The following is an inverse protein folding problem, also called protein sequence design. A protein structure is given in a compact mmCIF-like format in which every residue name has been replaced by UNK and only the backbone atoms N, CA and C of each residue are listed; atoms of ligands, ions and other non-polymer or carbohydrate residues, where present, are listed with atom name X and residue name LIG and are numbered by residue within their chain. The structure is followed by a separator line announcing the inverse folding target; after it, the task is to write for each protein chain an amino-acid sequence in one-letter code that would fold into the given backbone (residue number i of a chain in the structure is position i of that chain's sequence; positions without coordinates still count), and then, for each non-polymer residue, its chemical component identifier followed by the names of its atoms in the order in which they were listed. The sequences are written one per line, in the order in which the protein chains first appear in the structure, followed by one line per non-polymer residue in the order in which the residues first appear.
data_IF_406412608795
#
_entry.id   IF_406412608795
#
_cell.length_a   1.000
_cell.length_b   1.000
_cell.length_c   1.000
_cell.angle_alpha   90.00
_cell.angle_beta   90.00
_cell.angle_gamma   90.00
#
_symmetry.space_group_name_H-M   'P 1'
#
loop_
_entity.id
_entity.type
_entity.pdbx_description
1 polymer ?
#
# COMPACT_ATOMS: atom_id res chain seq x y z
N UNK A 1 -13.47 -42.92 31.88
CA UNK A 1 -13.51 -44.45 31.04
C UNK A 1 -13.38 -43.94 29.81
N UNK A 2 -12.34 -44.25 29.09
CA UNK A 2 -11.28 -44.90 28.82
C UNK A 2 -10.06 -44.24 28.49
N UNK A 3 -8.33 -44.60 29.45
CA UNK A 3 -7.20 -44.31 28.85
C UNK A 3 -6.52 -44.92 27.93
N UNK A 4 -5.71 -44.89 27.14
CA UNK A 4 -4.51 -44.80 26.27
C UNK A 4 -3.28 -44.93 26.84
N UNK A 5 -2.76 -45.93 26.89
CA UNK A 5 -1.04 -45.97 27.56
C UNK A 5 0.26 -45.76 26.70
N UNK A 6 0.84 -45.50 27.12
CA UNK A 6 2.30 -45.38 26.95
C UNK A 6 3.17 -46.82 25.93
N UNK A 7 3.85 -46.60 25.01
CA UNK A 7 4.82 -47.50 24.60
C UNK A 7 5.97 -47.36 24.14
N UNK A 8 6.94 -47.14 24.55
CA UNK A 8 8.25 -46.92 24.66
C UNK A 8 9.03 -48.59 23.85
N UNK A 9 10.12 -48.18 23.20
CA UNK A 9 10.84 -48.99 22.45
C UNK A 9 12.24 -48.24 21.89
N UNK A 10 13.67 -48.38 23.30
CA UNK A 10 14.55 -48.78 22.46
C UNK A 10 14.96 -49.96 20.96
N UNK A 11 15.92 -49.77 20.63
CA UNK A 11 17.18 -49.41 20.19
C UNK A 11 17.71 -50.26 19.27
N UNK A 12 18.62 -49.95 18.52
CA UNK A 12 20.02 -50.87 17.84
C UNK A 12 20.73 -49.69 17.16
N UNK A 13 22.15 -49.94 17.52
CA UNK A 13 23.38 -48.93 16.68
C UNK A 13 23.69 -50.06 15.96
N UNK A 14 24.74 -49.38 14.69
CA UNK A 14 25.87 -49.06 15.10
C UNK A 14 26.37 -47.92 14.79
N UNK A 15 27.45 -47.06 15.04
CA UNK A 15 29.05 -46.37 15.47
C UNK A 15 29.65 -46.65 13.68
N UNK A 16 30.40 -45.46 13.24
CA UNK A 16 31.20 -45.42 12.63
C UNK A 16 31.80 -44.02 12.88
N UNK A 17 33.07 -43.90 13.78
CA UNK A 17 34.07 -43.02 14.13
C UNK A 17 34.82 -42.09 13.07
N UNK A 18 35.10 -40.97 13.14
CA UNK A 18 36.22 -40.37 12.63
C UNK A 18 36.37 -39.00 12.94
N UNK A 19 37.48 -39.20 13.91
CA UNK A 19 37.84 -37.60 14.49
C UNK A 19 38.29 -36.92 14.01
N UNK A 20 38.38 -35.64 14.21
CA UNK A 20 39.29 -34.58 14.40
C UNK A 20 39.24 -33.38 15.15
N UNK A 21 40.31 -32.74 15.88
CA UNK A 21 41.09 -32.92 17.41
C UNK A 21 40.19 -31.23 17.23
N UNK A 22 39.68 -30.88 18.78
CA UNK A 22 39.80 -29.63 19.18
C UNK A 22 41.18 -28.67 19.38
N UNK A 23 40.78 -27.64 18.72
CA UNK A 23 42.09 -26.28 19.27
C UNK A 23 41.27 -25.18 19.72
N UNK A 24 41.22 -25.08 20.83
CA UNK A 24 41.12 -23.94 21.95
C UNK A 24 41.91 -22.61 21.70
N UNK A 25 41.43 -21.84 20.70
CA UNK A 25 42.81 -20.55 20.90
C UNK A 25 41.89 -19.53 21.96
N UNK A 26 42.44 -19.56 23.16
CA UNK A 26 42.49 -18.15 23.78
C UNK A 26 43.10 -16.98 23.39
N UNK A 27 42.49 -16.10 22.56
CA UNK A 27 42.74 -14.89 22.83
C UNK A 27 42.47 -14.13 23.94
N UNK A 28 43.76 -13.73 24.50
CA UNK A 28 43.87 -12.43 25.40
C UNK A 28 43.42 -11.06 25.06
N UNK A 29 42.46 -9.99 25.64
CA UNK A 29 42.37 -8.83 25.52
C UNK A 29 43.72 -8.39 26.26
N UNK A 30 44.25 -6.79 25.05
CA UNK A 30 45.40 -6.32 25.33
C UNK A 30 45.29 -4.82 25.24
N UNK A 31 44.32 -3.98 25.92
CA UNK A 31 43.89 -2.80 25.49
C UNK A 31 45.28 -1.70 24.79
N UNK A 32 44.67 -0.99 24.14
CA UNK A 32 45.03 0.03 23.50
C UNK A 32 46.26 -0.53 21.97
N UNK A 33 45.47 -0.12 21.16
CA UNK A 33 46.01 0.04 19.50
C UNK A 33 44.95 1.04 18.85
N UNK A 34 45.83 1.98 18.63
CA UNK A 34 45.86 3.22 18.04
C UNK A 34 45.32 2.48 16.13
N UNK A 35 44.12 3.76 15.88
CA UNK A 35 43.20 3.04 15.13
C UNK A 35 43.57 3.50 13.66
N UNK A 36 44.43 2.36 12.77
CA UNK A 36 44.20 2.31 11.58
C UNK A 36 43.51 0.79 11.28
N UNK A 37 42.56 0.84 10.94
CA UNK A 37 41.80 -0.61 11.00
C UNK A 37 41.40 0.20 9.78
N UNK A 38 42.32 0.19 8.96
CA UNK A 38 41.96 0.12 7.34
C UNK A 38 40.87 -1.32 6.81
N UNK A 39 39.63 -1.35 6.58
CA UNK A 39 39.01 -2.07 6.22
C UNK A 39 39.57 -2.87 4.99
N UNK A 40 39.60 -4.30 5.75
CA UNK A 40 40.20 -5.14 3.70
C UNK A 40 39.55 -5.77 2.94
N UNK A 41 37.99 -5.61 3.54
CA UNK A 41 37.02 -6.09 2.78
C UNK A 41 36.20 -4.73 2.77
N UNK A 42 35.61 -5.38 1.54
CA UNK A 42 34.70 -4.44 1.07
C UNK A 42 33.24 -4.27 1.30
N UNK A 43 32.99 -2.78 2.67
CA UNK A 43 32.08 -2.31 3.00
C UNK A 43 30.38 -3.23 2.35
N UNK A 44 29.81 -3.41 1.28
CA UNK A 44 28.72 -4.14 0.84
C UNK A 44 29.23 -5.67 0.66
N UNK A 45 29.94 -6.16 -0.08
CA UNK A 45 30.18 -7.81 -0.79
C UNK A 45 30.99 -8.36 0.27
N UNK A 46 31.47 -7.67 1.31
CA UNK A 46 32.42 -8.57 1.98
C UNK A 46 33.68 -9.03 1.18
N UNK A 47 33.74 -8.86 -0.23
CA UNK A 47 34.78 -9.12 -1.00
C UNK A 47 36.59 -8.58 -0.29
N UNK A 48 37.44 -9.28 -0.60
CA UNK A 48 38.56 -8.98 -0.45
C UNK A 48 39.25 -7.53 -0.95
N UNK A 49 39.28 -6.39 -0.61
CA UNK A 49 40.28 -5.12 -1.05
C UNK A 49 41.45 -5.81 -1.36
N UNK A 50 41.83 -5.00 -2.91
CA UNK A 50 43.47 -5.48 -3.42
C UNK A 50 43.93 -4.58 -3.91
N UNK A 51 43.92 -3.27 -3.75
CA UNK A 51 44.83 -2.20 -3.87
C UNK A 51 44.41 -0.81 -3.04
N UNK A 52 45.42 -0.03 -3.03
CA UNK A 52 44.85 0.97 -2.35
C UNK A 52 44.04 1.67 -2.27
N UNK A 53 43.74 2.22 -3.19
CA UNK A 53 42.13 3.05 -3.86
C UNK A 53 41.14 2.48 -3.20
N UNK A 54 40.82 1.02 -3.36
CA UNK A 54 40.23 0.30 -2.69
C UNK A 54 39.82 0.07 -1.50
N UNK A 55 40.73 -0.14 -0.62
CA UNK A 55 41.21 0.10 0.94
C UNK A 55 41.14 1.46 1.36
N UNK A 56 40.88 2.49 0.88
CA UNK A 56 40.65 4.39 1.19
C UNK A 56 39.95 4.61 1.10
N UNK A 57 38.50 3.68 0.09
CA UNK A 57 37.57 3.79 -0.28
C UNK A 57 36.24 2.95 0.21
N UNK A 58 36.73 1.72 0.75
CA UNK A 58 35.89 0.66 1.42
C UNK A 58 35.46 -0.02 0.51
N UNK A 59 35.28 0.05 -0.98
CA UNK A 59 34.47 -0.36 -1.35
C UNK A 59 35.50 -1.26 -3.01
N UNK A 60 34.73 -2.17 -3.50
CA UNK A 60 35.06 -3.07 -4.28
C UNK A 60 35.18 -2.81 -5.92
N UNK A 61 35.53 -3.44 -6.83
CA UNK A 61 35.50 -2.80 -8.76
C UNK A 61 34.08 -3.38 -9.45
N UNK A 62 33.26 -3.97 -8.35
CA UNK A 62 32.34 -4.92 -8.79
C UNK A 62 31.31 -3.77 -9.03
N UNK A 63 30.55 -3.70 -10.16
CA UNK A 63 29.55 -3.03 -10.80
C UNK A 63 28.61 -2.33 -9.65
N UNK A 64 27.77 -3.60 -8.67
CA UNK A 64 26.64 -3.25 -7.85
C UNK A 64 27.89 -2.12 -7.02
N UNK A 65 28.67 -2.83 -6.28
CA UNK A 65 29.28 -1.83 -5.27
C UNK A 65 29.37 -0.83 -4.98
N UNK A 66 30.31 -0.27 -6.74
CA UNK A 66 30.14 0.98 -7.06
C UNK A 66 29.13 1.78 -7.57
N UNK A 67 28.21 1.23 -8.05
CA UNK A 67 26.56 1.75 -8.13
C UNK A 67 25.97 2.48 -6.88
N UNK A 68 26.07 1.15 -5.49
CA UNK A 68 25.88 1.65 -4.04
C UNK A 68 26.64 2.75 -3.43
N UNK A 69 28.17 2.60 -3.66
CA UNK A 69 28.95 3.64 -3.54
C UNK A 69 28.36 5.17 -3.65
N UNK A 70 27.89 5.29 -5.20
CA UNK A 70 27.59 6.64 -5.47
C UNK A 70 26.56 7.42 -4.66
N UNK A 71 25.75 6.65 -4.09
CA UNK A 71 24.64 6.97 -2.77
C UNK A 71 25.28 7.09 -1.59
N UNK A 72 26.34 6.32 -0.85
CA UNK A 72 26.52 5.87 0.48
C UNK A 72 27.15 6.84 0.80
N UNK A 73 27.19 7.47 2.04
CA UNK A 73 27.88 8.07 2.69
C UNK A 73 29.63 8.17 2.56
N UNK A 74 30.74 9.17 2.46
CA UNK A 74 31.56 8.87 2.49
C UNK A 74 32.87 9.09 3.71
N UNK A 75 32.27 9.92 4.63
CA UNK A 75 32.69 10.03 5.85
C UNK A 75 32.92 8.82 6.59
N UNK A 76 34.28 9.34 7.27
CA UNK A 76 34.10 8.02 8.32
C UNK A 76 33.45 8.81 9.67
N UNK A 77 33.14 8.27 10.74
CA UNK A 77 32.60 8.13 11.76
C UNK A 77 33.91 8.14 12.82
N UNK A 78 33.21 9.12 13.97
CA UNK A 78 34.27 9.16 15.06
C UNK A 78 34.87 8.11 15.68
N UNK A 79 33.85 6.86 15.79
CA UNK A 79 34.29 4.92 15.90
C UNK A 79 35.42 4.72 14.75
N UNK A 80 36.12 5.53 14.06
CA UNK A 80 36.78 4.65 12.64
C UNK A 80 35.98 3.88 11.90
N UNK A 81 34.69 4.00 11.65
CA UNK A 81 34.41 3.04 11.01
C UNK A 81 33.43 3.85 9.71
N UNK A 82 33.28 3.39 8.74
CA UNK A 82 33.05 4.39 7.23
C UNK A 82 31.10 4.41 7.93
N UNK A 83 30.21 5.33 7.72
CA UNK A 83 29.00 5.71 7.58
C UNK A 83 28.47 4.80 7.38
N UNK A 84 27.49 4.15 7.44
CA UNK A 84 26.74 3.17 6.79
C UNK A 84 25.34 4.25 6.30
N UNK A 85 25.41 5.27 6.18
CA UNK A 85 24.18 6.05 5.73
C UNK A 85 24.38 6.57 3.94
N UNK A 86 23.35 7.42 3.81
CA UNK A 86 23.70 7.80 2.46
C UNK A 86 23.86 9.12 2.28
N UNK A 87 24.66 9.51 0.85
CA UNK A 87 25.18 10.74 0.85
C UNK A 87 24.65 11.72 0.89
N UNK A 88 25.25 13.22 1.51
CA UNK A 88 24.85 14.21 1.14
C UNK A 88 23.66 14.02 2.43
N UNK A 89 23.81 13.48 4.05
CA UNK A 89 23.21 13.28 5.13
C UNK A 89 23.65 14.87 5.66
N UNK A 90 23.13 15.51 6.51
CA UNK A 90 23.54 16.87 7.44
C UNK A 90 24.06 15.99 8.94
N UNK A 91 23.30 14.72 8.81
CA UNK A 91 23.70 14.02 10.16
C UNK A 91 24.08 12.99 10.03
N UNK A 92 25.59 12.12 9.87
CA UNK A 92 25.43 10.82 9.69
C UNK A 92 24.84 9.94 10.68
N UNK A 93 23.86 8.46 10.31
CA UNK A 93 23.19 7.86 11.25
C UNK A 93 24.33 7.21 12.30
N UNK A 94 23.43 6.63 13.77
CA UNK A 94 24.67 5.77 14.04
C UNK A 94 25.97 4.72 13.78
N UNK A 95 26.76 4.44 13.71
CA UNK A 95 27.45 3.50 13.30
C UNK A 95 26.62 1.57 13.74
N UNK A 96 26.60 1.33 12.75
CA UNK A 96 26.40 0.01 12.28
C UNK A 96 26.98 -1.54 13.04
N UNK A 97 28.40 -0.60 12.80
CA UNK A 97 29.51 -2.09 13.40
C UNK A 97 29.75 -1.70 15.09
N UNK A 98 28.97 -0.85 15.54
CA UNK A 98 29.67 -0.58 17.18
C UNK A 98 28.60 -1.37 18.08
N UNK A 99 28.86 -2.41 18.47
CA UNK A 99 27.89 -2.53 19.69
C UNK A 99 27.55 -1.14 20.80
N UNK A 100 25.78 -0.98 20.44
CA UNK A 100 25.57 0.18 21.44
C UNK A 100 24.37 -0.59 22.28
N UNK A 101 24.41 -1.10 23.15
CA UNK A 101 22.87 -1.11 23.54
C UNK A 101 21.23 -1.13 23.17
N UNK A 102 21.63 0.71 22.91
CA UNK A 102 19.90 1.15 22.63
C UNK A 102 19.71 0.96 20.92
N UNK A 103 21.17 0.26 20.06
CA UNK A 103 21.11 -0.29 18.81
C UNK A 103 19.84 -1.03 18.38
N UNK A 104 18.73 -0.98 17.94
CA UNK A 104 17.84 -1.58 17.66
C UNK A 104 18.11 -3.42 16.46
N UNK A 105 19.14 -2.31 15.98
CA UNK A 105 19.47 -3.49 14.34
C UNK A 105 21.24 -3.18 14.45
N UNK A 106 21.67 -3.88 13.76
CA UNK A 106 23.21 -3.66 13.75
C UNK A 106 23.36 -3.91 12.15
N UNK A 107 24.74 -3.77 11.62
CA UNK A 107 24.61 -4.32 9.99
C UNK A 107 25.00 -6.08 9.81
N UNK A 108 24.67 -6.59 10.44
CA UNK A 108 24.46 -8.35 10.04
C UNK A 108 22.75 -8.47 9.73
N UNK A 109 21.96 -7.48 10.34
CA UNK A 109 20.76 -7.85 10.46
C UNK A 109 20.29 -7.82 8.98
N UNK A 110 19.22 -8.58 8.73
CA UNK A 110 18.84 -8.67 7.10
C UNK A 110 17.59 -7.61 6.91
N UNK A 111 17.95 -6.71 6.01
CA UNK A 111 16.55 -5.47 5.66
C UNK A 111 15.56 -6.20 5.28
N UNK A 112 14.65 -5.84 6.15
CA UNK A 112 13.40 -6.71 6.33
C UNK A 112 12.48 -6.22 5.51
N UNK A 113 12.91 -5.08 4.23
CA UNK A 113 11.91 -4.57 2.74
C UNK A 113 12.31 -6.03 1.60
N UNK A 114 13.65 -6.12 1.66
CA UNK A 114 13.79 -6.83 0.39
C UNK A 114 14.72 -8.60 0.95
N UNK A 115 14.85 -8.47 2.30
CA UNK A 115 14.81 -10.03 3.04
C UNK A 115 15.88 -10.33 2.03
N UNK A 116 16.56 -9.89 1.12
CA UNK A 116 18.07 -10.62 0.81
C UNK A 116 19.14 -10.26 1.00
N UNK A 117 19.45 -9.09 1.21
CA UNK A 117 20.58 -8.40 1.83
C UNK A 117 20.72 -7.92 3.16
N UNK A 118 22.30 -8.19 4.49
CA UNK A 118 22.28 -7.57 5.43
C UNK A 118 22.05 -6.04 5.15
N UNK A 119 21.83 -4.96 6.63
CA UNK A 119 21.93 -3.76 6.31
C UNK A 119 23.27 -3.54 5.98
N UNK A 120 24.32 -3.52 6.39
CA UNK A 120 25.65 -3.09 5.90
C UNK A 120 25.92 -3.51 4.48
N UNK A 121 25.00 -3.94 3.82
CA UNK A 121 25.06 -4.20 2.50
C UNK A 121 25.25 -3.62 1.50
N UNK A 122 24.51 -2.01 2.05
CA UNK A 122 23.87 -0.96 1.19
C UNK A 122 23.74 0.13 1.99
N UNK A 123 23.47 1.55 0.98
CA UNK A 123 23.59 2.48 2.01
C UNK A 123 22.04 2.44 2.57
N UNK A 124 22.11 2.48 4.05
CA UNK A 124 20.54 2.61 4.75
C UNK A 124 20.41 4.00 5.24
N UNK A 125 19.17 4.17 5.55
CA UNK A 125 18.96 5.18 6.32
C UNK A 125 17.72 4.77 8.06
N UNK A 126 18.24 5.52 8.94
CA UNK A 126 17.69 5.22 10.30
C UNK A 126 16.05 6.17 10.00
N UNK A 127 15.49 5.88 9.83
CA UNK A 127 13.75 6.41 10.36
C UNK A 127 13.81 6.85 11.61
N UNK A 128 12.80 7.82 11.76
CA UNK A 128 12.53 8.67 13.08
C UNK A 128 12.05 7.83 14.83
N UNK A 129 11.39 6.60 13.73
CA UNK A 129 11.08 5.43 15.18
C UNK A 129 12.34 4.43 15.47
N UNK A 130 13.71 4.86 15.19
CA UNK A 130 14.80 4.76 15.06
C UNK A 130 15.42 2.88 14.26
N UNK A 131 14.23 2.59 13.55
CA UNK A 131 14.59 1.33 12.77
C UNK A 131 15.16 2.22 11.58
N UNK A 132 16.20 0.67 11.30
CA UNK A 132 16.73 0.75 10.11
C UNK A 132 16.65 -0.04 8.83
N UNK A 133 16.44 0.81 7.55
CA UNK A 133 16.69 -0.29 6.51
C UNK A 133 17.30 0.61 5.10
N UNK A 134 17.28 -0.25 4.17
CA UNK A 134 18.07 0.28 2.88
C UNK A 134 17.77 1.28 2.26
N UNK A 135 18.34 2.61 2.27
CA UNK A 135 17.47 3.99 1.29
C UNK A 135 16.15 3.20 0.18
N UNK A 136 17.27 2.42 -1.01
CA UNK A 136 16.49 2.07 -1.92
C UNK A 136 15.61 1.32 -1.36
N UNK A 137 15.54 0.07 -0.65
CA UNK A 137 14.18 -0.41 -0.68
C UNK A 137 12.89 0.63 0.21
N UNK A 138 12.83 1.39 0.84
CA UNK A 138 12.24 2.46 1.74
C UNK A 138 11.71 3.07 0.42
N UNK A 139 12.52 3.61 -0.21
CA UNK A 139 11.92 4.41 -1.31
C UNK A 139 11.17 3.86 -2.41
N UNK A 140 11.44 2.49 -2.98
CA UNK A 140 10.86 1.87 -3.82
C UNK A 140 9.08 1.55 -3.20
N UNK A 141 9.21 1.34 -1.96
CA UNK A 141 7.90 0.93 -1.57
C UNK A 141 7.24 2.03 -1.43
N UNK A 142 7.30 3.59 -1.45
CA UNK A 142 6.93 4.84 -1.32
C UNK A 142 6.62 4.76 -2.88
N UNK A 143 7.64 4.98 -3.67
CA UNK A 143 7.47 4.66 -5.21
C UNK A 143 5.94 3.48 -5.83
N UNK A 144 5.89 2.41 -5.18
CA UNK A 144 5.08 1.49 -5.89
C UNK A 144 3.95 2.00 -5.22
N UNK A 145 3.69 2.75 -3.78
CA UNK A 145 2.36 2.79 -3.49
C UNK A 145 1.85 1.35 -2.82
N UNK A 146 0.16 1.46 -3.27
CA UNK A 146 -0.68 0.45 -3.35
C UNK A 146 -1.02 -0.13 -4.43
N UNK A 147 -1.60 -1.09 -4.11
CA UNK A 147 -1.77 -2.29 -5.51
C UNK A 147 -3.24 -2.26 -5.07
N UNK A 148 -3.93 -2.46 -6.76
CA UNK A 148 -5.25 -2.22 -6.82
C UNK A 148 -5.59 -0.47 -7.29
N UNK A 149 -7.07 -0.62 -7.10
CA UNK A 149 -7.61 0.47 -7.34
C UNK A 149 -7.55 1.18 -5.91
N UNK A 150 -8.18 0.74 -4.61
CA UNK A 150 -8.25 1.67 -3.73
C UNK A 150 -7.00 2.26 -2.69
N UNK A 151 -7.01 3.05 -3.11
CA UNK A 151 -6.30 4.10 -1.67
C UNK A 151 -6.06 3.38 -0.48
N UNK A 152 -4.59 2.90 -0.52
CA UNK A 152 -4.42 2.34 1.21
C UNK A 152 -2.87 3.15 1.24
N UNK A 153 -2.59 3.34 2.67
CA UNK A 153 -1.48 3.92 3.24
C UNK A 153 -0.41 3.12 4.16
N UNK A 154 -0.99 1.75 4.16
CA UNK A 154 0.13 0.87 5.08
C UNK A 154 1.38 0.68 4.50
N UNK A 155 1.26 1.01 3.30
CA UNK A 155 3.04 1.14 2.37
C UNK A 155 3.57 2.72 3.13
N UNK A 156 3.47 3.38 3.88
CA UNK A 156 4.36 4.82 4.56
C UNK A 156 4.73 4.21 5.88
N UNK A 157 3.90 2.97 6.13
CA UNK A 157 4.39 2.44 7.80
C UNK A 157 5.72 1.75 7.72
N UNK A 158 6.47 1.97 8.93
CA UNK A 158 7.58 1.34 9.53
C UNK A 158 7.27 -0.39 9.65
N UNK A 159 7.80 -1.15 8.52
CA UNK A 159 7.42 -2.54 8.85
C UNK A 159 7.43 -3.29 9.84
N UNK A 160 8.75 -2.92 10.78
CA UNK A 160 8.78 -2.96 12.03
C UNK A 160 7.69 -2.84 13.02
N UNK A 161 7.51 -1.45 13.09
CA UNK A 161 6.32 -1.16 14.10
C UNK A 161 5.65 0.28 13.85
N UNK A 162 4.83 -0.43 12.94
CA UNK A 162 3.73 1.01 12.11
C UNK A 162 3.49 2.37 11.96
N UNK A 163 4.86 2.99 12.80
CA UNK A 163 4.79 3.90 12.76
C UNK A 163 5.16 4.76 11.47
N UNK A 164 4.66 5.94 11.02
CA UNK A 164 4.79 6.46 9.75
C UNK A 164 6.33 6.61 9.61
N UNK A 165 6.27 6.37 8.55
CA UNK A 165 8.52 6.56 7.61
C UNK A 165 8.20 7.74 7.70
N UNK A 166 9.43 8.74 8.53
CA UNK A 166 9.88 9.90 8.21
C UNK A 166 11.35 10.20 8.40
N UNK A 167 11.95 10.53 7.13
CA UNK A 167 13.18 10.93 6.73
C UNK A 167 13.19 11.49 5.90
N UNK A 168 14.55 13.15 6.08
CA UNK A 168 14.67 13.95 5.31
C UNK A 168 14.63 14.04 3.70
N UNK A 169 15.33 12.64 3.66
CA UNK A 169 15.63 11.87 2.60
C UNK A 169 14.57 11.67 1.43
N UNK A 170 13.78 11.00 2.32
CA UNK A 170 12.37 10.82 1.19
C UNK A 170 11.44 12.01 1.85
N UNK A 171 11.77 13.39 1.73
CA UNK A 171 10.25 14.30 1.62
C UNK A 171 9.88 14.51 0.49
N UNK A 172 10.63 14.63 -1.00
CA UNK A 172 10.21 14.52 -2.12
C UNK A 172 9.17 13.86 -2.45
N UNK A 173 9.00 12.68 -2.05
CA UNK A 173 8.10 11.42 -1.78
C UNK A 173 7.13 11.75 -1.24
N UNK A 174 7.35 11.99 0.62
CA UNK A 174 6.64 11.82 1.41
C UNK A 174 5.51 12.86 1.56
N UNK A 175 6.11 13.92 0.94
CA UNK A 175 5.02 15.16 0.94
C UNK A 175 3.91 15.20 0.10
N UNK A 176 3.68 14.93 -1.31
CA UNK A 176 2.17 14.47 -2.14
C UNK A 176 1.91 13.20 -1.64
N UNK A 177 2.47 12.45 -0.88
CA UNK A 177 1.77 11.03 -0.10
C UNK A 177 1.07 11.43 1.33
N UNK A 178 1.36 12.48 1.91
CA UNK A 178 0.95 12.85 2.94
C UNK A 178 -0.34 14.03 2.49
N UNK A 179 -0.14 14.63 1.38
CA UNK A 179 -1.09 15.92 1.13
C UNK A 179 -2.34 14.69 0.49
N UNK A 180 -1.59 13.24 0.22
CA UNK A 180 -2.73 12.26 -0.90
C UNK A 180 -3.68 12.01 0.68
N UNK A 181 -2.82 11.73 1.28
CA UNK A 181 -3.80 11.16 3.18
C UNK A 181 -4.45 12.12 3.40
N UNK A 182 -4.34 13.02 4.08
CA UNK A 182 -5.08 14.60 4.23
C UNK A 182 -6.66 14.67 3.42
N UNK A 183 -5.75 14.60 2.26
CA UNK A 183 -7.30 14.83 1.07
C UNK A 183 -8.22 13.48 1.79
N UNK A 184 -7.92 12.34 1.39
CA UNK A 184 -8.30 11.42 1.57
C UNK A 184 -8.82 10.85 2.79
N UNK A 185 -8.56 11.29 3.93
CA UNK A 185 -9.06 11.39 5.63
C UNK A 185 -10.39 12.28 5.50
N UNK A 186 -9.91 13.78 5.01
CA UNK A 186 -10.58 14.51 5.51
C UNK A 186 -12.09 14.20 4.41
N UNK A 187 -12.04 13.65 3.41
CA UNK A 187 -13.26 13.48 2.83
C UNK A 187 -14.03 12.16 3.50
N UNK A 188 -13.67 11.05 3.68
CA UNK A 188 -13.66 9.94 4.56
C UNK A 188 -14.48 10.62 5.17
N UNK A 189 -14.00 10.90 6.49
CA UNK A 189 -14.39 12.13 7.69
C UNK A 189 -15.76 12.48 7.37
N UNK A 190 -16.18 13.33 6.10
CA UNK A 190 -16.93 14.39 5.90
C UNK A 190 -17.76 13.28 5.86
N UNK A 191 -17.60 12.32 4.85
CA UNK A 191 -18.84 11.54 4.10
C UNK A 191 -19.37 10.77 5.25
N UNK A 192 -18.49 10.42 6.62
CA UNK A 192 -19.37 10.03 7.80
C UNK A 192 -19.95 10.22 8.40
N UNK A 193 -19.88 11.84 8.45
CA UNK A 193 -20.90 13.02 8.88
C UNK A 193 -21.92 12.77 8.02
N UNK A 194 -21.82 13.32 7.20
CA UNK A 194 -22.87 13.11 6.32
C UNK A 194 -24.00 11.92 6.16
N UNK A 195 -23.78 10.67 6.22
CA UNK A 195 -24.35 9.32 6.38
C UNK A 195 -24.33 8.98 7.75
N UNK A 196 -24.63 10.47 8.50
CA UNK A 196 -25.02 10.12 10.04
C UNK A 196 -24.20 8.90 11.20
N UNK A 197 -22.81 8.34 10.33
CA UNK A 197 -21.97 7.47 11.49
C UNK A 197 -21.46 7.69 12.38
N UNK A 198 -21.31 8.99 12.49
CA UNK A 198 -20.10 9.67 13.76
C UNK A 198 -20.39 9.28 15.02
N UNK A 199 -21.64 8.59 15.50
CA UNK A 199 -22.26 8.00 16.69
C UNK A 199 -22.11 6.43 16.70
N UNK A 200 -21.81 5.99 15.62
CA UNK A 200 -22.27 4.48 14.91
C UNK A 200 -21.64 3.96 16.52
N UNK A 201 -21.90 2.44 17.01
CA UNK A 201 -20.87 1.43 17.71
C UNK A 201 -19.45 1.48 17.45
N UNK A 202 -19.19 1.43 16.22
CA UNK A 202 -18.19 1.65 15.80
C UNK A 202 -17.13 2.00 16.73
N UNK A 203 -17.40 3.51 16.39
CA UNK A 203 -16.49 4.84 16.97
C UNK A 203 -17.08 5.31 18.50
N UNK A 204 -18.19 5.02 18.97
CA UNK A 204 -18.32 5.24 20.79
C UNK A 204 -18.04 4.23 21.46
N UNK A 205 -17.99 2.45 21.09
CA UNK A 205 -17.95 1.06 21.89
C UNK A 205 -16.42 1.21 22.44
N UNK A 206 -15.93 1.18 23.40
CA UNK A 206 -15.08 1.54 23.95
C UNK A 206 -14.43 -0.22 23.65
N UNK A 207 -15.14 -1.42 23.08
CA UNK A 207 -14.88 -2.24 22.90
C UNK A 207 -14.19 -2.66 21.06
N UNK A 208 -14.47 -1.14 20.76
CA UNK A 208 -14.11 -1.17 19.00
C UNK A 208 -12.69 -0.66 18.74
N UNK A 209 -12.15 -1.19 17.65
CA UNK A 209 -11.13 -0.79 16.89
C UNK A 209 -10.69 0.37 16.92
N UNK A 210 -11.86 0.67 16.71
CA UNK A 210 -12.25 2.24 16.21
C UNK A 210 -12.34 3.50 17.68
N UNK A 211 -12.42 2.79 18.63
CA UNK A 211 -12.76 3.22 19.51
C UNK A 211 -12.62 5.00 19.73
N UNK A 212 -13.22 5.80 19.52
CA UNK A 212 -12.82 7.30 19.89
C UNK A 212 -11.84 8.14 18.36
N UNK A 213 -11.77 6.89 17.64
CA UNK A 213 -11.16 7.77 16.19
C UNK A 213 -12.00 7.57 15.12
N UNK A 214 -13.20 7.99 14.56
CA UNK A 214 -14.01 8.41 13.24
C UNK A 214 -13.12 8.62 12.08
N UNK A 215 -12.06 8.71 12.31
CA UNK A 215 -10.91 9.36 11.03
C UNK A 215 -10.86 7.63 10.60
N UNK A 216 -9.96 7.32 11.46
CA UNK A 216 -9.89 5.76 11.18
C UNK A 216 -10.80 4.89 10.76
N UNK A 217 -11.79 5.15 11.14
CA UNK A 217 -12.97 3.89 11.21
C UNK A 217 -13.55 4.11 9.43
N UNK A 218 -13.58 5.77 9.03
CA UNK A 218 -14.16 6.36 8.29
C UNK A 218 -13.25 5.91 7.00
N UNK A 219 -11.55 5.73 7.23
CA UNK A 219 -10.50 5.38 6.17
C UNK A 219 -10.30 4.03 6.08
N UNK A 220 -11.32 2.88 6.85
CA UNK A 220 -11.59 1.49 7.06
C UNK A 220 -12.67 1.44 5.74
N UNK A 221 -13.92 2.06 6.31
CA UNK A 221 -15.25 1.64 5.65
C UNK A 221 -15.02 2.33 4.35
N UNK A 222 -14.94 3.26 3.86
CA UNK A 222 -14.79 3.96 2.61
C UNK A 222 -13.79 3.44 1.65
N UNK A 223 -14.03 3.50 0.24
CA UNK A 223 -13.29 3.27 -0.77
C UNK A 223 -13.04 4.59 -1.01
N UNK A 224 -11.60 4.93 -1.21
CA UNK A 224 -11.24 5.82 -2.09
C UNK A 224 -10.03 5.61 -3.46
N UNK A 225 -10.35 5.76 -4.76
CA UNK A 225 -9.57 5.65 -6.17
C UNK A 225 -9.09 7.33 -6.34
N UNK A 226 -8.15 6.92 -7.60
CA UNK A 226 -7.34 7.96 -7.95
C UNK A 226 -7.89 8.17 -9.34
N UNK A 227 -8.87 9.34 -9.94
CA UNK A 227 -9.09 9.65 -11.04
C UNK A 227 -8.02 9.36 -12.09
N UNK A 228 -8.54 8.45 -13.41
CA UNK A 228 -7.10 8.65 -13.93
C UNK A 228 -7.22 9.39 -15.32
N UNK A 229 -8.23 10.31 -15.13
CA UNK A 229 -7.80 11.20 -16.33
C UNK A 229 -7.33 13.23 -15.21
N UNK A 230 -7.69 12.90 -14.35
CA UNK A 230 -7.53 14.08 -13.06
C UNK A 230 -6.37 14.12 -12.15
N UNK A 231 -5.85 12.73 -11.82
CA UNK A 231 -5.36 12.38 -10.41
C UNK A 231 -5.80 12.58 -9.01
N UNK A 232 -7.17 13.29 -9.15
CA UNK A 232 -7.86 13.64 -7.96
C UNK A 232 -8.02 12.02 -7.04
N UNK A 233 -8.36 12.03 -5.71
CA UNK A 233 -9.06 11.12 -5.05
C UNK A 233 -10.69 10.91 -5.05
N UNK A 234 -11.07 10.09 -5.54
CA UNK A 234 -12.73 9.84 -5.11
C UNK A 234 -13.06 9.33 -4.55
N UNK A 235 -14.54 9.12 -4.13
CA UNK A 235 -15.69 8.28 -3.61
C UNK A 235 -15.54 6.97 -4.31
N UNK A 236 -15.14 5.72 -3.90
CA UNK A 236 -15.85 4.57 -5.06
C UNK A 236 -16.47 3.73 -4.13
N UNK A 237 -17.25 3.94 -3.04
CA UNK A 237 -18.03 3.17 -2.50
C UNK A 237 -17.32 2.62 -1.39
N UNK A 238 -18.66 1.81 -0.47
CA UNK A 238 -18.13 1.01 0.86
C UNK A 238 -17.18 0.00 0.56
N UNK A 239 -15.98 -0.19 1.84
CA UNK A 239 -15.12 -1.06 1.72
C UNK A 239 -15.31 -2.80 1.22
N UNK A 240 -16.68 -2.80 2.02
CA UNK A 240 -16.83 -4.26 2.16
C UNK A 240 -17.70 -4.74 0.51
N UNK A 241 -17.97 -3.89 -0.11
CA UNK A 241 -18.60 -4.49 -1.44
C UNK A 241 -17.09 -5.12 -2.22
N UNK A 242 -16.30 -4.62 -2.31
CA UNK A 242 -14.99 -4.96 -2.65
C UNK A 242 -14.37 -6.49 -2.22
N UNK A 243 -14.80 -6.83 -1.18
CA UNK A 243 -13.49 -8.28 -0.79
C UNK A 243 -14.73 -9.26 -1.37
N UNK A 244 -15.24 -8.98 -2.16
CA UNK A 244 -15.87 -9.76 -3.16
C UNK A 244 -15.12 -10.25 -4.32
N UNK A 245 -14.09 -9.71 -4.71
CA UNK A 245 -13.88 -9.06 -6.18
C UNK A 245 -12.41 -9.75 -6.30
N UNK A 246 -11.81 -10.39 -7.23
CA UNK A 246 -10.32 -10.53 -6.82
C UNK A 246 -9.78 -8.63 -7.63
N UNK A 247 -8.83 -8.22 -6.38
CA UNK A 247 -8.56 -6.82 -6.93
C UNK A 247 -7.21 -7.34 -7.75
N UNK A 248 -6.91 -8.24 -8.24
CA UNK A 248 -5.77 -8.34 -8.91
C UNK A 248 -5.57 -7.66 -11.02
N UNK A 249 -7.19 -7.41 -11.39
CA UNK A 249 -7.22 -7.53 -12.54
C UNK A 249 -8.38 -6.24 -12.84
N UNK A 250 -7.63 -5.25 -12.71
CA UNK A 250 -8.71 -3.61 -13.11
C UNK A 250 -8.28 -3.18 -13.73
N UNK A 251 -9.36 -2.11 -14.81
CA UNK A 251 -8.43 -1.35 -15.76
C UNK A 251 -8.44 0.17 -15.16
N UNK A 252 -6.73 0.43 -15.34
CA UNK A 252 -7.28 1.43 -14.63
C UNK A 252 -7.88 2.91 -15.20
N UNK A 253 -8.19 2.76 -16.81
CA UNK A 253 -8.85 3.76 -17.76
C UNK A 253 -10.19 3.93 -17.06
N UNK A 254 -10.75 2.77 -16.61
CA UNK A 254 -12.49 2.81 -16.27
C UNK A 254 -12.48 3.58 -14.88
N UNK A 255 -11.36 3.87 -14.08
CA UNK A 255 -11.61 5.04 -12.74
C UNK A 255 -11.44 6.08 -13.00
N UNK A 256 -12.60 6.50 -13.46
CA UNK A 256 -13.37 8.14 -13.41
C UNK A 256 -14.14 8.89 -12.36
N UNK A 257 -13.81 9.96 -11.79
CA UNK A 257 -14.22 10.86 -11.04
C UNK A 257 -15.57 11.50 -11.71
N UNK A 258 -17.05 11.59 -10.73
CA UNK A 258 -17.96 12.05 -11.60
C UNK A 258 -18.01 13.28 -12.82
N UNK A 259 -17.18 14.27 -12.33
CA UNK A 259 -16.03 14.93 -13.19
C UNK A 259 -15.53 15.29 -14.62
N UNK A 260 -14.97 13.92 -14.79
CA UNK A 260 -14.12 13.08 -15.66
C UNK A 260 -14.58 11.95 -16.64
N UNK A 261 -15.89 10.85 -15.89
CA UNK A 261 -16.35 10.28 -16.76
C UNK A 261 -17.37 11.04 -17.74
N UNK A 262 -17.07 10.66 -19.03
CA UNK A 262 -17.42 11.41 -19.83
C UNK A 262 -18.90 11.93 -19.71
N UNK A 263 -19.15 12.98 -19.29
CA UNK A 263 -20.79 13.25 -19.22
C UNK A 263 -20.99 13.81 -20.52
N UNK A 264 -20.28 13.03 -21.75
CA UNK A 264 -20.90 13.29 -23.11
C UNK A 264 -22.35 13.49 -23.43
N UNK A 265 -23.09 12.93 -22.80
CA UNK A 265 -24.65 12.92 -22.41
C UNK A 265 -25.40 13.77 -21.65
N UNK A 266 -24.55 14.11 -20.22
CA UNK A 266 -25.14 14.97 -18.97
C UNK A 266 -24.60 15.82 -19.23
N UNK A 267 -25.62 16.77 -19.38
CA UNK A 267 -25.77 18.13 -19.06
C UNK A 267 -25.71 18.36 -17.66
N UNK A 268 -24.58 18.83 -17.10
CA UNK A 268 -24.10 19.59 -15.91
C UNK A 268 -25.21 20.72 -15.83
N UNK A 269 -26.04 20.35 -15.04
CA UNK A 269 -27.20 21.20 -14.59
C UNK A 269 -26.98 22.81 -14.74
N UNK A 270 -26.95 23.83 -15.34
CA UNK A 270 -26.22 25.31 -14.93
C UNK A 270 -27.01 25.73 -14.15
N UNK A 271 -28.09 25.19 -13.38
CA UNK A 271 -28.91 25.64 -11.93
C UNK A 271 -28.61 24.85 -11.11
N UNK A 272 -28.06 23.89 -10.80
CA UNK A 272 -27.41 22.71 -9.79
C UNK A 272 -26.16 21.93 -9.81
N UNK A 273 -25.35 22.02 -10.68
CA UNK A 273 -24.00 22.01 -11.22
C UNK A 273 -24.44 20.24 -11.04
N UNK A 274 -23.39 19.55 -10.37
CA UNK A 274 -23.10 17.85 -10.32
C UNK A 274 -23.86 17.77 -8.87
N UNK A 275 -24.44 18.36 -8.10
CA UNK A 275 -24.76 18.14 -6.63
C UNK A 275 -26.22 16.69 -6.71
N UNK A 276 -27.04 16.97 -7.90
CA UNK A 276 -28.17 16.16 -8.19
C UNK A 276 -27.83 15.61 -8.95
N UNK A 277 -26.51 15.02 -9.74
CA UNK A 277 -26.42 14.28 -10.75
C UNK A 277 -26.58 12.74 -10.49
N UNK A 278 -27.40 12.19 -11.23
CA UNK A 278 -27.90 11.21 -11.40
C UNK A 278 -27.26 9.88 -12.04
N UNK A 279 -27.13 8.72 -11.73
CA UNK A 279 -26.46 7.78 -12.83
C UNK A 279 -27.98 6.91 -12.80
N UNK A 280 -27.43 6.45 -14.01
CA UNK A 280 -28.05 5.18 -14.23
C UNK A 280 -27.55 3.58 -13.84
N UNK A 281 -28.16 2.84 -13.23
CA UNK A 281 -27.55 1.19 -13.04
C UNK A 281 -26.95 0.64 -14.28
N UNK A 282 -25.72 0.45 -14.52
CA UNK A 282 -25.21 -0.31 -15.22
C UNK A 282 -25.84 -1.26 -15.98
N UNK A 283 -26.16 -1.86 -15.01
CA UNK A 283 -26.80 -3.51 -15.46
C UNK A 283 -28.62 -3.62 -15.35
N UNK A 284 -29.11 -2.41 -15.49
CA UNK A 284 -30.63 -2.19 -16.02
C UNK A 284 -31.10 -1.08 -16.03
N UNK A 285 -32.17 -0.75 -16.05
CA UNK A 285 -32.86 0.68 -16.70
C UNK A 285 -33.49 0.86 -15.44
N UNK A 286 -32.86 1.58 -14.24
CA UNK A 286 -32.99 1.77 -12.97
C UNK A 286 -32.10 3.24 -12.59
N UNK A 287 -32.66 3.87 -11.72
CA UNK A 287 -31.76 5.06 -10.99
C UNK A 287 -30.65 4.29 -10.08
N UNK A 288 -29.36 4.26 -9.89
CA UNK A 288 -28.42 3.86 -9.27
C UNK A 288 -28.45 4.32 -7.87
N UNK A 289 -28.29 3.77 -6.61
CA UNK A 289 -28.29 3.79 -5.26
C UNK A 289 -27.08 3.99 -4.47
N UNK A 290 -25.97 2.87 -5.16
CA UNK A 290 -25.31 2.72 -5.01
C UNK A 290 -24.02 3.00 -6.09
N UNK A 291 -22.95 3.23 -6.02
CA UNK A 291 -21.07 3.75 -6.81
C UNK A 291 -20.43 2.43 -6.21
N UNK A 292 -20.01 1.15 -6.76
CA UNK A 292 -19.08 0.55 -6.18
C UNK A 292 -17.68 0.39 -7.04
N UNK A 293 -16.56 -0.34 -6.61
CA UNK A 293 -15.56 -0.42 -7.19
C UNK A 293 -14.72 0.93 -7.80
N UNK A 294 -15.32 1.78 -7.52
CA UNK A 294 -14.75 3.43 -8.48
C UNK A 294 -15.34 3.51 -9.75
N UNK A 295 -15.80 2.53 -9.88
CA UNK A 295 -16.12 2.24 -11.92
C UNK A 295 -17.72 2.07 -11.78
N UNK A 296 -18.35 1.66 -11.43
CA UNK A 296 -19.57 1.03 -11.39
C UNK A 296 -21.18 1.43 -10.42
N UNK A 297 -21.63 2.27 -11.06
CA UNK A 297 -23.24 2.49 -10.60
C UNK A 297 -24.06 1.17 -10.32
N UNK A 298 -24.81 1.28 -9.30
CA UNK A 298 -25.99 -0.04 -9.00
C UNK A 298 -26.94 0.27 -8.61
N UNK A 299 -28.18 0.31 -9.05
CA UNK A 299 -29.54 0.27 -7.94
C UNK A 299 -29.76 -0.90 -7.09
N UNK A 300 -30.15 -1.02 -5.91
CA UNK A 300 -30.46 -1.57 -5.28
C UNK A 300 -30.32 -3.18 -5.35
N UNK A 301 -31.50 -3.51 -5.94
CA UNK A 301 -31.38 -5.13 -6.63
C UNK A 301 -30.58 -5.63 -7.16
N UNK A 302 -29.81 -4.82 -7.82
CA UNK A 302 -28.53 -5.05 -8.74
C UNK A 302 -27.44 -5.62 -7.88
N UNK A 303 -27.08 -4.23 -7.14
CA UNK A 303 -26.21 -4.54 -5.84
C UNK A 303 -26.20 -5.79 -5.00
N UNK A 304 -27.42 -6.20 -4.53
CA UNK A 304 -27.73 -7.78 -4.14
C UNK A 304 -27.15 -8.73 -4.94
N UNK A 305 -27.05 -8.68 -6.20
CA UNK A 305 -26.36 -9.43 -7.41
C UNK A 305 -25.22 -9.58 -8.17
N UNK A 306 -24.44 -7.88 -6.87
CA UNK A 306 -23.49 -7.73 -8.08
C UNK A 306 -22.20 -8.95 -8.33
N UNK A 307 -22.05 -10.09 -7.71
CA UNK A 307 -21.09 -10.91 -7.71
C UNK A 307 -21.23 -11.77 -9.41
N UNK A 308 -22.99 -11.84 -9.34
CA UNK A 308 -22.63 -12.29 -10.77
C UNK A 308 -22.90 -11.84 -12.15
N UNK A 309 -23.41 -10.57 -11.35
CA UNK A 309 -23.60 -9.96 -12.75
C UNK A 309 -22.50 -8.61 -13.58
N UNK A 310 -21.15 -8.62 -12.52
CA UNK A 310 -20.07 -8.40 -12.91
C UNK A 310 -19.21 -9.80 -13.97
N UNK A 311 -19.64 -10.72 -13.50
CA UNK A 311 -19.00 -11.58 -14.04
C UNK A 311 -20.04 -12.21 -15.73
N UNK A 312 -20.88 -11.59 -16.01
CA UNK A 312 -21.38 -11.90 -17.01
C UNK A 312 -20.84 -10.69 -18.48
N UNK A 313 -20.75 -11.52 -19.14
CA UNK A 313 -20.29 -11.12 -20.73
C UNK A 313 -21.51 -9.94 -20.93
N UNK A 314 -21.05 -8.62 -21.61
CA UNK A 314 -22.17 -7.56 -21.84
C UNK A 314 -22.40 -8.61 -22.85
N UNK A 315 -22.58 -9.01 -23.38
CA UNK A 315 -23.72 -9.79 -25.05
C UNK A 315 -24.68 -10.32 -24.12
N UNK A 316 -24.83 -10.82 -22.86
CA UNK A 316 -25.00 -11.67 -22.14
C UNK A 316 -26.73 -10.61 -21.64
N UNK A 317 -26.32 -9.58 -21.34
CA UNK A 317 -27.30 -8.86 -20.94
C UNK A 317 -28.48 -8.12 -21.52
N UNK A 318 -29.31 -8.03 -20.86
CA UNK A 318 -30.56 -7.66 -21.03
C UNK A 318 -30.72 -6.02 -22.00
N UNK A 319 -31.51 -6.21 -22.96
CA UNK A 319 -31.60 -4.93 -23.55
C UNK A 319 -32.71 -4.09 -23.23
N UNK A 320 -32.66 -2.38 -23.55
CA UNK A 320 -33.28 -1.82 -23.14
C UNK A 320 -34.58 -2.39 -23.59
N UNK A 321 -36.30 -2.81 -22.89
CA UNK A 321 -35.91 -2.19 -21.42
C UNK A 321 -35.36 -3.56 -20.41
N UNK A 322 -34.62 -3.14 -19.74
CA UNK A 322 -33.66 -3.93 -19.34
C UNK A 322 -34.38 -4.00 -17.10
N UNK A 323 -34.32 -4.87 -17.00
CA UNK A 323 -34.69 -5.27 -15.34
C UNK A 323 -33.97 -5.13 -14.50
N UNK A 324 -33.59 -5.46 -12.97
CA UNK A 324 -32.93 -5.73 -12.22
C UNK A 324 -32.44 -6.47 -12.17
N UNK A 325 -31.28 -7.41 -11.68
CA UNK A 325 -31.00 -8.73 -11.86
C UNK A 325 -30.55 -9.55 -13.41
N UNK A 326 -30.24 -8.58 -14.06
CA UNK A 326 -30.59 -9.35 -15.77
C UNK A 326 -31.71 -10.08 -15.70
N UNK A 327 -32.90 -9.28 -15.65
CA UNK A 327 -34.14 -9.66 -16.35
C UNK A 327 -34.39 -8.76 -17.60
N UNK A 328 -35.24 -9.49 -18.94
CA UNK A 328 -35.54 -8.69 -19.88
C UNK A 328 -36.87 -8.49 -19.82
N UNK A 329 -37.39 -7.46 -19.50
CA UNK A 329 -38.69 -6.54 -19.62
C UNK A 329 -39.34 -6.72 -20.71
N UNK A 330 -41.04 -6.57 -20.34
CA UNK A 330 -41.69 -6.84 -21.49
C UNK A 330 -41.77 -5.14 -21.95
N UNK A 331 -42.11 -5.05 -23.10
CA UNK A 331 -42.55 -3.88 -24.18
C UNK A 331 -41.34 -2.98 -24.40
N UNK A 332 -42.31 -1.85 -25.48
CA UNK A 332 -40.86 -1.11 -25.88
C UNK A 332 -40.09 -0.09 -25.21
N UNK A 333 -41.03 0.44 -23.97
CA UNK A 333 -41.19 1.56 -23.74
C UNK A 333 -39.77 1.25 -22.05
N UNK A 334 -38.68 1.98 -22.51
CA UNK A 334 -38.02 2.62 -21.51
C UNK A 334 -37.83 2.83 -20.02
N UNK A 335 -37.93 2.04 -18.90
CA UNK A 335 -38.48 2.47 -17.36
C UNK A 335 -37.98 4.34 -16.98
N UNK A 336 -37.05 4.53 -17.59
CA UNK A 336 -36.19 5.43 -17.08
C UNK A 336 -36.71 6.77 -17.88
N UNK A 337 -37.74 6.46 -19.09
CA UNK A 337 -37.69 7.34 -20.46
C UNK A 337 -37.31 8.06 -20.96
N UNK A 338 -35.94 7.83 -21.05
CA UNK A 338 -34.59 8.27 -21.75
C UNK A 338 -34.15 7.49 -22.59
N UNK A 339 -33.41 7.95 -23.61
CA UNK A 339 -32.40 7.44 -24.35
C UNK A 339 -31.27 7.13 -23.56
N UNK A 340 -30.60 5.92 -23.70
CA UNK A 340 -28.98 5.62 -22.94
C UNK A 340 -28.57 4.64 -23.75
N UNK A 341 -26.97 4.40 -23.48
CA UNK A 341 -26.16 3.44 -24.05
C UNK A 341 -26.33 2.06 -23.60
N UNK A 342 -26.16 0.64 -24.49
CA UNK A 342 -26.62 -0.44 -23.99
C UNK A 342 -26.24 -0.70 -22.63
N UNK A 343 -27.11 -1.65 -21.63
CA UNK A 343 -26.46 -2.30 -19.88
C UNK A 343 -25.40 -3.29 -20.56
N UNK A 344 -24.92 -2.94 -19.54
CA UNK A 344 -23.00 -3.24 -19.46
C UNK A 344 -22.29 -1.41 -19.30
N UNK A 345 -22.95 -0.59 -19.77
CA UNK A 345 -22.12 1.35 -19.87
C UNK A 345 -22.50 1.73 -18.96
N UNK A 346 -21.88 2.99 -18.25
CA UNK A 346 -21.94 3.56 -17.44
C UNK A 346 -22.82 4.96 -17.94
N UNK A 347 -23.83 5.05 -17.52
CA UNK A 347 -24.67 6.53 -18.11
C UNK A 347 -24.94 7.39 -16.89
N UNK A 348 -23.95 8.51 -16.53
CA UNK A 348 -24.85 10.02 -16.16
C UNK A 348 -26.27 10.19 -17.46
N UNK A 349 -27.41 10.50 -15.94
CA UNK A 349 -28.63 10.85 -16.67
C UNK A 349 -28.66 12.40 -16.73
N UNK A 350 -27.99 13.27 -16.01
CA UNK A 350 -28.08 14.28 -15.41
C UNK A 350 -28.72 14.84 -14.24
N UNK A 351 -29.53 15.92 -14.33
CA UNK A 351 -30.03 16.42 -12.83
C UNK A 351 -31.27 15.96 -12.40
N UNK A 352 -31.48 14.76 -10.99
CA UNK A 352 -32.50 14.14 -11.09
C UNK A 352 -33.42 15.01 -10.89
N UNK A 353 -33.48 16.69 -10.21
CA UNK A 353 -34.57 17.29 -9.91
C UNK A 353 -35.01 17.65 -11.23
N UNK A 354 -34.35 18.35 -12.52
CA UNK A 354 -34.88 18.99 -13.47
C UNK A 354 -35.76 17.95 -14.01
N UNK A 355 -34.70 16.34 -14.15
CA UNK A 355 -35.54 15.61 -14.86
C UNK A 355 -37.28 15.24 -13.78
N UNK A 356 -37.19 15.59 -13.10
CA UNK A 356 -38.67 14.91 -12.12
C UNK A 356 -39.39 15.95 -12.62
N UNK A 357 -39.28 17.57 -12.96
CA UNK A 357 -39.76 18.34 -13.72
C UNK A 357 -40.47 18.65 -14.86
N UNK A 358 -39.34 17.84 -15.37
CA UNK A 358 -39.96 17.76 -17.26
C UNK A 358 -40.74 16.96 -17.37
N UNK A 359 -41.40 16.16 -16.23
CA UNK A 359 -42.23 15.02 -16.14
C UNK A 359 -43.41 15.64 -15.86
N UNK A 360 -43.52 16.81 -15.26
CA UNK A 360 -45.24 17.50 -15.06
C UNK A 360 -45.75 18.72 -16.11
#
# INVERSE_FOLDING_TARGET
MVEFSVGDSKGLFPVNVSSSRNFLSSQSSSPYQTPTNVATRCRFCANQLRNDIQLIGGVCEHEECVQLASSACAKMLSCGHLCGGIADENVCMPCLNCHRPEARQDADDLCVICFTDRLGGAPCIQLACGHVFHYRCVKMILEKRWNGPRIIFRFMQCPLCKQQIEHTALNELLIPLKALYDDVASKARLRLEYDGLLQCPAVTSENSEFYGDPEAYAMDRYMYVLCFKCGKAYFGGESRCQQALDNSQYNPEELLCGGCSDVVGAQVCGRHGVDYLEYKCRFCCSVAVYFCFGTTHFCAACHDDFQRLMCLPKQLLPKCPAGPKGVQLEGDGCPLRMQHPPTGEEFAMGCGICRNLSTF
#
